data_IF_944785336907
#
_entry.id   IF_944785336907
#
_cell.length_a   1.000
_cell.length_b   1.000
_cell.length_c   1.000
_cell.angle_alpha   90.00
_cell.angle_beta   90.00
_cell.angle_gamma   90.00
#
_symmetry.space_group_name_H-M   'P 1'
#
loop_
_entity.id
_entity.type
_entity.pdbx_description
1 polymer ?
#
# COMPACT_ATOMS: atom_id res chain seq x y z
N UNK A 1 10.34 -9.60 5.89
CA UNK A 1 9.43 -8.39 5.65
C UNK A 1 9.02 -8.14 4.48
N UNK A 2 7.75 -7.31 4.28
CA UNK A 2 7.24 -6.82 2.77
C UNK A 2 7.52 -5.61 2.77
N UNK A 3 8.29 -5.18 0.98
CA UNK A 3 8.12 -3.75 0.84
C UNK A 3 7.30 -2.72 0.85
N UNK A 4 5.62 -3.43 1.01
CA UNK A 4 4.60 -2.81 1.30
C UNK A 4 4.10 -3.11 2.25
N UNK A 5 3.42 -1.93 3.20
CA UNK A 5 2.32 -1.86 4.34
C UNK A 5 1.29 -1.05 3.89
N UNK A 6 0.12 -1.96 4.31
CA UNK A 6 -0.98 -0.93 4.58
C UNK A 6 -1.03 -0.29 5.36
N UNK A 7 -1.94 0.91 5.54
CA UNK A 7 -1.87 1.85 6.16
C UNK A 7 -3.78 2.38 5.99
N UNK A 8 -3.84 2.33 7.67
CA UNK A 8 -5.83 2.61 7.63
C UNK A 8 -6.23 3.92 7.64
N UNK A 9 -7.50 4.65 7.19
CA UNK A 9 -7.84 5.83 7.19
C UNK A 9 -7.76 6.55 8.97
N UNK A 10 -8.07 7.77 8.53
CA UNK A 10 -8.42 8.51 10.18
C UNK A 10 -9.26 7.58 10.76
N UNK A 11 -10.52 6.98 10.72
CA UNK A 11 -10.98 6.18 11.49
C UNK A 11 -10.86 4.72 11.62
N UNK A 12 -9.77 4.14 11.06
CA UNK A 12 -9.11 3.27 11.30
C UNK A 12 -10.03 2.12 10.90
N UNK A 13 -11.21 2.71 10.25
CA UNK A 13 -12.05 0.94 9.19
C UNK A 13 -11.41 0.66 7.95
N UNK A 14 -10.98 1.37 7.29
CA UNK A 14 -10.09 1.00 5.63
C UNK A 14 -9.05 0.94 5.51
N UNK A 15 -8.47 0.32 4.67
CA UNK A 15 -7.13 0.85 4.29
C UNK A 15 -7.08 1.69 2.89
N UNK A 16 -6.39 2.89 3.64
CA UNK A 16 -6.48 4.22 2.71
C UNK A 16 -5.09 4.28 1.63
N UNK A 17 -4.23 2.93 1.90
CA UNK A 17 -3.41 2.85 0.54
C UNK A 17 -2.06 2.05 1.27
N UNK A 18 -0.99 2.55 0.77
CA UNK A 18 0.24 1.60 1.34
C UNK A 18 1.35 1.94 1.02
N UNK A 19 2.35 1.79 2.10
CA UNK A 19 3.56 2.54 2.14
C UNK A 19 4.51 1.53 1.15
N UNK A 20 5.67 2.65 1.04
CA UNK A 20 6.66 1.52 0.52
C UNK A 20 8.01 2.02 1.18
N UNK A 21 8.29 0.76 1.93
CA UNK A 21 9.89 0.67 2.75
C UNK A 21 9.58 1.92 3.78
N UNK A 22 8.33 1.98 4.56
CA UNK A 22 8.14 3.14 5.18
C UNK A 22 8.42 4.60 4.87
N UNK A 23 8.79 4.94 3.59
CA UNK A 23 8.48 6.30 3.36
C UNK A 23 7.86 6.99 2.27
N UNK A 24 7.13 6.04 1.36
CA UNK A 24 6.29 6.49 0.38
C UNK A 24 5.42 6.24 0.58
N UNK A 25 4.36 7.51 1.08
CA UNK A 25 2.99 7.23 0.69
C UNK A 25 2.08 6.84 -0.37
N UNK A 26 1.56 5.50 -0.56
CA UNK A 26 0.68 5.99 -2.10
C UNK A 26 -0.63 5.38 -1.67
N UNK A 27 -1.27 6.23 -2.47
CA UNK A 27 -3.32 6.45 -2.37
C UNK A 27 -3.55 4.83 -3.04
N UNK A 28 -4.66 4.85 -3.11
CA UNK A 28 -5.12 3.47 -3.68
C UNK A 28 -5.96 3.80 -5.13
N UNK A 29 -4.98 4.58 -5.76
CA UNK A 29 -5.68 5.09 -6.98
C UNK A 29 -5.09 4.36 -8.06
N UNK A 30 -6.09 4.00 -8.88
CA UNK A 30 -5.45 3.56 -9.91
C UNK A 30 -4.65 4.19 -11.41
N UNK A 31 -4.95 5.53 -10.80
CA UNK A 31 -4.19 6.58 -12.07
C UNK A 31 -3.48 6.68 -11.64
N UNK A 32 -2.60 6.45 -10.30
CA UNK A 32 -1.10 6.74 -9.62
C UNK A 32 0.18 5.47 -9.85
N UNK A 33 1.16 6.23 -10.57
CA UNK A 33 1.76 5.39 -10.93
C UNK A 33 2.50 4.25 -10.04
N UNK A 34 2.83 5.04 -8.75
CA UNK A 34 3.53 3.94 -7.57
C UNK A 34 2.50 3.08 -7.25
N UNK A 35 0.79 3.51 -7.21
CA UNK A 35 0.17 2.08 -6.80
C UNK A 35 -0.08 1.33 -7.63
N UNK A 36 0.36 0.96 -9.45
CA UNK A 36 0.03 0.33 -10.41
C UNK A 36 1.28 -0.73 -10.27
N UNK A 37 2.95 0.37 -9.74
CA UNK A 37 4.43 -0.76 -9.32
C UNK A 37 3.53 -1.44 -8.60
N UNK A 38 2.48 -1.07 -7.34
CA UNK A 38 2.52 -2.11 -6.20
C UNK A 38 1.54 -2.70 -6.52
N UNK A 39 0.69 -2.81 -7.59
CA UNK A 39 -0.20 -4.09 -8.37
C UNK A 39 0.88 -5.23 -8.61
N UNK A 40 1.37 -4.33 -9.57
CA UNK A 40 2.64 -5.76 -10.07
C UNK A 40 3.21 -6.24 -9.58
N UNK A 41 3.71 -5.90 -8.01
CA UNK A 41 4.64 -6.50 -7.40
C UNK A 41 3.82 -7.61 -6.53
N UNK A 42 2.32 -6.87 -6.19
CA UNK A 42 1.35 -7.68 -5.26
C UNK A 42 0.87 -9.06 -5.99
N UNK A 43 1.50 -9.11 -7.63
CA UNK A 43 1.01 -10.28 -7.76
C UNK A 43 1.36 -11.63 -7.08
N UNK A 44 2.95 -11.33 -7.14
CA UNK A 44 3.59 -12.34 -6.34
C UNK A 44 4.25 -12.39 -5.16
N UNK A 45 3.61 -11.08 -4.36
CA UNK A 45 3.78 -11.05 -3.21
C UNK A 45 3.03 -10.30 -2.42
N UNK A 46 2.78 -10.41 -0.99
CA UNK A 46 1.97 -10.29 -0.07
C UNK A 46 2.28 -8.66 0.83
N UNK A 47 1.35 -7.83 0.60
CA UNK A 47 1.80 -6.66 1.48
C UNK A 47 1.47 -6.80 2.94
N UNK A 48 2.21 -6.25 3.52
CA UNK A 48 1.77 -6.76 5.35
C UNK A 48 0.58 -5.86 6.00
N UNK A 49 -0.19 -6.61 6.52
CA UNK A 49 -1.80 -6.15 7.09
C UNK A 49 -1.21 -4.38 7.72
N UNK A 50 -2.11 -3.48 7.98
CA UNK A 50 -2.21 -2.25 8.56
C UNK A 50 -1.70 -2.51 10.09
N UNK A 51 -1.38 -1.58 10.40
CA UNK A 51 -1.52 -1.97 12.22
C UNK A 51 -2.79 -1.80 12.90
#
# INVERSE_FOLDING_TARGET
MADYKFFKNMAGTDNAGVIYKEELWIPLDPDNIDYQAYLEWAKTNTADPAD
#
